data_IF_782718799374
#
_entry.id   IF_782718799374
#
_cell.length_a   1.000
_cell.length_b   1.000
_cell.length_c   1.000
_cell.angle_alpha   90.00
_cell.angle_beta   90.00
_cell.angle_gamma   90.00
#
_symmetry.space_group_name_H-M   'P 1'
#
loop_
_entity.id
_entity.type
_entity.pdbx_description
1 polymer ?
#
# COMPACT_ATOMS: atom_id res chain seq x y z
N UNK A 1 -27.01 33.46 -21.49
CA UNK A 1 -26.50 32.41 -21.46
C UNK A 1 -25.56 32.55 -20.44
N UNK A 2 -25.90 31.60 -19.10
CA UNK A 2 -25.31 32.11 -18.07
C UNK A 2 -23.97 31.18 -18.15
N UNK A 3 -22.73 31.14 -17.76
CA UNK A 3 -21.30 30.26 -17.61
C UNK A 3 -21.65 29.44 -16.36
N UNK A 4 -21.91 27.90 -16.73
CA UNK A 4 -21.76 27.37 -16.17
C UNK A 4 -20.67 27.55 -15.03
N UNK A 5 -21.11 27.58 -13.96
CA UNK A 5 -19.39 28.08 -13.03
C UNK A 5 -19.29 26.56 -12.72
N UNK A 6 -17.84 26.52 -13.45
CA UNK A 6 -17.39 24.78 -12.66
C UNK A 6 -17.48 24.76 -11.17
N UNK A 7 -17.19 23.03 -11.65
CA UNK A 7 -17.45 22.23 -9.77
C UNK A 7 -18.95 22.16 -8.98
N UNK A 8 -20.17 22.78 -9.21
CA UNK A 8 -21.28 22.90 -8.90
C UNK A 8 -22.02 21.23 -9.14
N UNK A 9 -22.25 20.13 -8.99
CA UNK A 9 -23.60 19.43 -9.12
C UNK A 9 -24.56 19.76 -8.59
N UNK A 10 -25.77 19.73 -9.23
CA UNK A 10 -26.92 20.34 -8.97
C UNK A 10 -27.50 18.70 -7.80
N UNK A 11 -28.52 19.02 -6.88
CA UNK A 11 -29.05 18.42 -5.95
C UNK A 11 -29.48 16.89 -6.92
N UNK A 12 -30.33 17.94 -8.29
CA UNK A 12 -31.13 16.33 -8.48
C UNK A 12 -29.85 15.46 -9.61
N UNK A 13 -28.34 15.82 -9.80
CA UNK A 13 -27.47 15.25 -10.64
C UNK A 13 -26.77 14.39 -9.52
N UNK A 14 -26.49 14.60 -8.73
CA UNK A 14 -25.93 14.04 -7.79
C UNK A 14 -27.10 13.15 -6.93
N UNK A 15 -28.14 12.80 -6.55
CA UNK A 15 -29.00 12.07 -6.19
C UNK A 15 -29.02 11.12 -7.79
N UNK A 16 -29.17 11.92 -8.80
CA UNK A 16 -29.19 10.41 -9.52
C UNK A 16 -27.97 9.43 -9.88
N UNK A 17 -26.43 10.33 -9.54
CA UNK A 17 -25.11 9.66 -9.47
C UNK A 17 -25.29 8.34 -8.46
N UNK A 18 -25.53 9.35 -7.10
CA UNK A 18 -26.14 8.34 -5.43
C UNK A 18 -27.02 6.86 -5.97
N UNK A 19 -28.08 7.39 -7.03
CA UNK A 19 -28.83 5.97 -7.15
C UNK A 19 -28.11 4.79 -7.98
N UNK A 20 -27.28 5.29 -8.78
CA UNK A 20 -26.58 4.89 -9.58
C UNK A 20 -25.21 3.86 -8.79
N UNK A 21 -24.67 4.51 -8.26
CA UNK A 21 -23.64 4.14 -7.60
C UNK A 21 -24.10 3.09 -6.54
N UNK A 22 -25.29 3.46 -6.09
CA UNK A 22 -25.56 2.14 -5.20
C UNK A 22 -25.86 1.11 -5.16
N UNK A 23 -26.66 1.17 -6.86
CA UNK A 23 -27.03 -0.11 -7.52
C UNK A 23 -25.83 -1.14 -8.21
N UNK A 24 -24.84 -0.07 -8.29
CA UNK A 24 -23.58 -1.02 -8.47
C UNK A 24 -22.95 -1.55 -7.27
N UNK A 25 -22.82 -0.37 -6.05
CA UNK A 25 -22.16 -1.18 -5.32
C UNK A 25 -22.93 -2.30 -4.30
N UNK A 26 -24.52 -2.52 -4.17
CA UNK A 26 -24.95 -3.67 -4.20
C UNK A 26 -24.96 -4.57 -5.02
N UNK A 27 -24.34 -4.80 -5.62
CA UNK A 27 -24.30 -5.90 -6.84
C UNK A 27 -22.75 -6.64 -6.33
N UNK A 28 -21.89 -5.20 -6.25
CA UNK A 28 -20.46 -6.06 -5.52
C UNK A 28 -20.50 -7.02 -3.97
N UNK A 29 -21.23 -6.00 -3.29
CA UNK A 29 -21.60 -6.70 -1.50
C UNK A 29 -22.47 -7.32 -1.73
N UNK A 30 -23.83 -7.96 -2.66
CA UNK A 30 -24.50 -9.25 -2.76
C UNK A 30 -23.35 -10.62 -3.26
N UNK A 31 -22.05 -10.06 -4.19
CA UNK A 31 -20.87 -11.06 -4.66
C UNK A 31 -20.10 -11.57 -3.37
N UNK A 32 -20.00 -10.74 -2.39
CA UNK A 32 -18.96 -10.57 -1.47
C UNK A 32 -19.66 -11.21 -0.44
N UNK A 33 -20.84 -11.10 0.16
CA UNK A 33 -21.16 -11.95 1.28
C UNK A 33 -21.76 -13.23 0.60
N UNK A 34 -21.59 -13.35 -0.29
CA UNK A 34 -21.98 -14.97 -0.84
C UNK A 34 -21.34 -16.35 0.73
N UNK A 35 -21.83 -16.80 0.84
CA UNK A 35 -20.93 -18.11 2.22
C UNK A 35 -20.99 -19.22 1.60
N UNK A 36 -20.48 -19.90 1.84
CA UNK A 36 -20.08 -21.29 1.27
C UNK A 36 -19.04 -20.72 -0.63
N UNK A 37 -18.38 -20.22 -0.38
CA UNK A 37 -17.57 -19.94 -2.35
C UNK A 37 -16.72 -20.91 -1.68
N UNK A 38 -17.10 -21.98 -3.14
CA UNK A 38 -16.02 -22.97 -3.64
C UNK A 38 -14.54 -22.19 -3.78
N UNK A 39 -13.48 -23.07 -3.08
CA UNK A 39 -12.13 -23.00 -3.28
C UNK A 39 -11.39 -22.64 -4.55
N UNK A 40 -12.25 -23.24 -5.59
CA UNK A 40 -11.94 -23.31 -6.44
C UNK A 40 -12.21 -21.96 -7.59
N UNK A 41 -13.26 -21.04 -6.80
CA UNK A 41 -12.95 -19.69 -7.22
C UNK A 41 -11.71 -18.98 -6.99
N UNK A 42 -11.53 -18.88 -6.01
CA UNK A 42 -10.56 -17.98 -5.70
C UNK A 42 -9.11 -18.93 -5.35
N UNK A 43 -9.01 -20.54 -5.83
CA UNK A 43 -7.57 -21.07 -6.09
C UNK A 43 -7.47 -20.41 -7.52
N UNK A 44 -5.74 -20.05 -7.65
CA UNK A 44 -5.06 -19.55 -8.88
C UNK A 44 -3.88 -20.08 -8.71
N UNK A 45 -3.20 -19.52 -9.80
CA UNK A 45 -1.73 -19.77 -9.85
C UNK A 45 -0.68 -18.81 -9.44
N UNK A 46 0.59 -18.43 -9.52
CA UNK A 46 1.27 -16.82 -9.45
C UNK A 46 1.78 -17.27 -10.77
N UNK A 47 2.27 -16.16 -11.46
CA UNK A 47 2.97 -16.26 -12.54
C UNK A 47 4.49 -16.33 -12.26
N UNK A 48 4.88 -15.84 -11.64
CA UNK A 48 6.29 -16.44 -10.59
C UNK A 48 6.12 -16.92 -9.47
N UNK A 49 6.60 -18.07 -8.90
CA UNK A 49 6.15 -18.60 -7.26
C UNK A 49 7.55 -18.24 -7.00
N UNK A 50 8.23 -16.96 -7.18
CA UNK A 50 9.77 -16.74 -6.43
C UNK A 50 8.38 -15.24 -5.83
N UNK A 51 7.09 -15.06 -6.00
CA UNK A 51 6.85 -13.42 -5.45
C UNK A 51 6.14 -14.16 -4.50
N UNK A 52 5.95 -13.34 -3.46
CA UNK A 52 5.30 -13.67 -2.02
C UNK A 52 3.74 -12.84 -2.67
N UNK A 53 3.39 -11.93 -3.54
CA UNK A 53 2.36 -10.84 -4.13
C UNK A 53 2.40 -10.82 -5.25
N UNK A 54 1.49 -10.79 -6.11
CA UNK A 54 1.10 -10.16 -7.53
C UNK A 54 -0.24 -9.46 -7.33
N UNK A 55 -0.06 -8.11 -8.20
CA UNK A 55 -1.16 -7.21 -8.35
C UNK A 55 -0.72 -7.01 -9.74
N UNK A 56 -2.35 -7.62 -10.30
CA UNK A 56 -2.58 -7.55 -11.71
C UNK A 56 -3.48 -7.18 -12.47
N UNK A 57 -3.28 -5.96 -12.94
CA UNK A 57 -4.30 -4.85 -13.53
C UNK A 57 -5.16 -4.34 -12.40
N UNK A 58 -4.88 -3.92 -11.15
CA UNK A 58 -5.50 -3.67 -10.29
C UNK A 58 -6.47 -2.38 -10.19
N UNK A 59 -7.69 -2.71 -10.62
CA UNK A 59 -8.73 -1.27 -10.39
C UNK A 59 -9.48 -1.52 -9.04
N UNK A 60 -9.20 -0.31 -8.05
CA UNK A 60 -9.69 -0.25 -6.65
C UNK A 60 -10.68 1.45 -6.96
N UNK A 61 -11.99 1.16 -7.02
CA UNK A 61 -13.05 2.46 -7.30
C UNK A 61 -13.91 2.85 -5.98
N UNK A 62 -14.09 4.49 -5.75
CA UNK A 62 -14.78 4.53 -4.42
C UNK A 62 -16.49 5.15 -5.26
N UNK A 63 -17.28 4.73 -4.88
CA UNK A 63 -18.54 5.17 -5.50
C UNK A 63 -19.56 5.90 -4.66
N UNK A 64 -19.22 7.66 -5.15
CA UNK A 64 -19.38 8.72 -4.11
C UNK A 64 -20.53 9.38 -4.92
N UNK A 65 -21.26 10.22 -3.89
CA UNK A 65 -22.28 10.62 -4.31
C UNK A 65 -22.23 12.38 -5.78
N UNK A 66 -20.98 12.51 -5.65
CA UNK A 66 -20.56 13.32 -6.36
C UNK A 66 -19.95 12.90 -8.24
N UNK A 67 -19.63 11.28 -7.56
CA UNK A 67 -18.96 10.92 -9.30
C UNK A 67 -18.41 9.21 -8.17
N UNK A 68 -17.20 8.61 -9.44
CA UNK A 68 -16.59 7.41 -9.11
C UNK A 68 -15.46 7.87 -8.68
N UNK A 69 -14.31 7.81 -7.36
CA UNK A 69 -13.09 8.14 -7.45
C UNK A 69 -12.14 7.13 -8.40
N UNK A 70 -11.52 7.16 -8.87
CA UNK A 70 -10.70 5.72 -9.41
C UNK A 70 -9.17 5.95 -8.60
N UNK A 71 -9.61 5.50 -7.14
CA UNK A 71 -8.15 5.34 -6.40
C UNK A 71 -7.14 4.82 -6.93
N UNK A 72 -7.23 3.35 -7.38
CA UNK A 72 -6.34 2.79 -8.39
C UNK A 72 -6.90 2.37 -9.45
N UNK A 73 -5.87 2.51 -10.65
CA UNK A 73 -6.72 2.68 -11.82
C UNK A 73 -5.47 1.81 -12.63
N UNK A 74 -5.82 0.36 -12.67
CA UNK A 74 -4.13 -0.50 -13.75
C UNK A 74 -3.39 -0.51 -13.45
N UNK A 75 -3.09 -0.95 -11.38
CA UNK A 75 -1.66 -1.20 -11.17
C UNK A 75 -1.32 -2.36 -10.94
N UNK A 76 0.09 -2.93 -11.73
CA UNK A 76 0.70 -4.42 -12.02
C UNK A 76 2.04 -4.03 -11.21
N UNK A 77 2.18 -4.83 -10.45
CA UNK A 77 3.45 -4.90 -9.74
C UNK A 77 3.52 -5.73 -8.98
N UNK A 78 5.08 -6.88 -8.82
CA UNK A 78 4.88 -7.89 -7.55
C UNK A 78 5.84 -7.65 -6.38
N UNK A 79 5.38 -8.08 -5.47
CA UNK A 79 6.71 -8.30 -4.41
C UNK A 79 6.90 -9.74 -4.01
N UNK A 80 8.43 -9.80 -4.23
CA UNK A 80 9.29 -10.92 -4.51
C UNK A 80 9.37 -11.33 -2.98
N UNK A 81 9.80 -12.63 -2.96
CA UNK A 81 9.73 -13.84 -1.73
C UNK A 81 10.95 -12.50 -0.87
N UNK A 82 11.42 -12.14 0.98
CA UNK A 82 12.06 -11.86 1.15
C UNK A 82 12.54 -10.28 0.72
N UNK A 83 12.21 -9.72 -0.39
CA UNK A 83 12.33 -8.70 -0.91
C UNK A 83 11.06 -7.28 -0.22
N UNK A 84 12.05 -6.42 -0.25
CA UNK A 84 10.94 -4.94 -0.01
C UNK A 84 11.03 -4.18 -1.14
N UNK A 85 9.64 -3.94 -0.90
CA UNK A 85 8.91 -2.94 -2.35
C UNK A 85 8.20 -1.56 -1.89
N UNK A 86 9.10 -0.70 -1.64
CA UNK A 86 8.79 0.76 -1.68
C UNK A 86 7.55 0.76 -2.59
N UNK A 87 6.66 1.56 -2.33
CA UNK A 87 5.23 2.35 -2.74
C UNK A 87 5.30 3.83 -2.45
N UNK A 88 5.64 4.62 -3.45
CA UNK A 88 5.59 5.90 -3.24
C UNK A 88 4.98 6.78 -3.92
N UNK A 89 5.30 7.98 -3.54
CA UNK A 89 3.78 8.76 -4.35
C UNK A 89 3.33 10.48 -3.24
N UNK A 90 2.75 11.28 -4.03
CA UNK A 90 2.19 11.89 -2.97
C UNK A 90 1.38 11.56 -2.33
N UNK A 91 0.53 12.49 -1.45
CA UNK A 91 -0.80 11.60 -0.54
C UNK A 91 -2.07 11.72 -1.62
N UNK A 92 -2.83 10.98 -1.49
CA UNK A 92 -3.77 10.13 -1.97
C UNK A 92 -3.65 9.76 -3.38
N UNK A 93 -2.55 9.19 -4.09
CA UNK A 93 -2.37 8.71 -5.33
C UNK A 93 -2.56 7.33 -4.87
N UNK A 94 -3.24 6.83 -4.29
CA UNK A 94 -3.71 5.30 -4.39
C UNK A 94 -2.76 4.37 -3.59
N UNK A 95 -1.82 4.49 -3.04
CA UNK A 95 -0.82 3.63 -1.68
C UNK A 95 -1.33 2.94 -1.31
N UNK A 96 -2.13 3.59 -0.27
CA UNK A 96 -2.42 2.75 0.89
C UNK A 96 -3.99 1.97 0.36
N UNK A 97 -4.68 2.46 -0.66
CA UNK A 97 -5.61 1.42 -1.20
C UNK A 97 -5.36 0.42 -1.39
N UNK A 98 -4.32 0.59 -2.63
CA UNK A 98 -3.65 -0.81 -2.86
C UNK A 98 -3.46 -1.63 -2.27
N UNK A 99 -2.71 -1.41 -0.86
CA UNK A 99 -2.56 -2.23 0.36
C UNK A 99 -3.48 -2.62 0.96
N UNK A 100 -4.87 -1.97 1.02
CA UNK A 100 -6.17 -1.92 1.79
C UNK A 100 -7.08 -3.05 0.81
N UNK A 101 -6.61 -2.60 -0.70
CA UNK A 101 -7.27 -3.95 -1.40
C UNK A 101 -6.65 -5.58 -1.02
N UNK A 102 -5.16 -5.49 -1.14
CA UNK A 102 -5.15 -6.90 -0.84
C UNK A 102 -5.30 -7.51 0.33
N UNK A 103 -5.69 -6.62 1.68
CA UNK A 103 -6.19 -6.91 3.03
C UNK A 103 -7.80 -6.93 3.01
N UNK A 104 -8.53 -6.68 1.77
CA UNK A 104 -9.60 -6.06 1.51
C UNK A 104 -10.49 -5.66 3.08
N UNK A 105 -9.52 -4.50 3.19
CA UNK A 105 -10.20 -3.81 4.05
C UNK A 105 -10.70 -2.11 3.43
N UNK A 106 -10.98 -2.32 2.49
CA UNK A 106 -11.80 -1.23 2.21
C UNK A 106 -12.98 -0.42 2.71
N UNK A 107 -13.00 0.95 3.16
CA UNK A 107 -14.20 1.18 3.21
C UNK A 107 -15.58 0.86 2.80
N UNK A 108 -16.54 0.29 3.07
CA UNK A 108 -17.57 -0.31 2.20
C UNK A 108 -18.79 1.01 3.13
N UNK A 109 -19.77 0.51 1.86
CA UNK A 109 -19.98 -0.22 0.60
C UNK A 109 -19.54 0.91 -0.62
N UNK A 110 -18.37 2.25 0.20
CA UNK A 110 -18.22 2.88 -1.47
C UNK A 110 -16.92 2.01 -2.18
N UNK A 111 -16.31 1.53 -1.08
CA UNK A 111 -14.99 1.52 -1.94
C UNK A 111 -15.19 -0.32 -2.38
N UNK A 112 -14.71 -0.74 -3.80
CA UNK A 112 -14.88 -1.87 -4.95
C UNK A 112 -13.90 -2.05 -4.87
N UNK A 113 -13.34 -2.96 -5.02
CA UNK A 113 -12.23 -3.97 -6.28
C UNK A 113 -12.96 -4.45 -7.48
N UNK A 114 -12.96 -3.47 -8.49
CA UNK A 114 -14.06 -3.53 -9.87
C UNK A 114 -13.50 -4.04 -10.64
N UNK A 115 -12.10 -4.72 -10.71
CA UNK A 115 -11.48 -5.10 -12.32
C UNK A 115 -9.67 -5.34 -11.33
N UNK A 116 -9.00 -6.77 -12.20
CA UNK A 116 -8.06 -6.94 -11.90
C UNK A 116 -7.68 -8.35 -10.68
N UNK A 117 -6.54 -8.84 -10.41
CA UNK A 117 -6.19 -9.77 -9.56
C UNK A 117 -5.78 -9.51 -8.85
N UNK A 118 -5.56 -10.10 -7.41
CA UNK A 118 -4.25 -9.97 -6.51
C UNK A 118 -4.07 -11.32 -5.88
N UNK A 119 -2.81 -11.71 -6.52
CA UNK A 119 -2.12 -13.30 -6.49
C UNK A 119 -1.27 -13.22 -4.87
N UNK A 120 -1.63 -14.24 -4.04
CA UNK A 120 -1.19 -14.55 -2.46
C UNK A 120 -0.87 -15.83 -2.91
N UNK A 121 0.67 -15.76 -2.73
CA UNK A 121 1.39 -17.47 -2.67
C UNK A 121 0.78 -17.76 -1.06
N UNK A 122 0.52 -19.13 -0.95
CA UNK A 122 0.65 -19.72 -0.25
C UNK A 122 1.99 -20.58 0.21
N UNK A 123 1.59 -21.60 1.24
CA UNK A 123 2.50 -22.92 0.98
C UNK A 123 2.05 -23.59 0.03
N UNK A 124 2.70 -24.58 -0.42
CA UNK A 124 2.88 -26.05 -1.27
C UNK A 124 2.34 -25.58 -2.16
N UNK A 125 2.88 -24.28 -3.10
CA UNK A 125 3.05 -24.01 -4.48
C UNK A 125 1.31 -23.46 -4.85
N UNK A 126 0.39 -22.95 -3.71
CA UNK A 126 -0.60 -22.72 -4.14
C UNK A 126 -0.88 -20.95 -3.60
N UNK A 127 -1.55 -20.84 -4.38
CA UNK A 127 -2.15 -19.49 -4.82
C UNK A 127 -3.44 -19.92 -4.63
N UNK A 128 -3.96 -18.23 -4.05
CA UNK A 128 -5.22 -17.57 -4.32
C UNK A 128 -5.44 -16.33 -4.50
N UNK A 129 -6.46 -15.52 -5.53
CA UNK A 129 -6.94 -14.92 -5.64
C UNK A 129 -7.54 -13.83 -4.49
N UNK A 130 -7.10 -13.02 -3.60
CA UNK A 130 -7.33 -11.93 -3.02
C UNK A 130 -8.93 -11.52 -3.16
N UNK A 131 -8.83 -10.88 -4.49
CA UNK A 131 -10.27 -10.35 -5.04
C UNK A 131 -11.81 -10.89 -4.91
N UNK A 132 -11.60 -12.43 -4.95
CA UNK A 132 -12.18 -13.37 -5.24
C UNK A 132 -12.35 -14.07 -3.70
N UNK A 133 -11.26 -14.40 -2.82
CA UNK A 133 -11.51 -15.01 -1.30
C UNK A 133 -12.77 -14.59 -0.48
N UNK A 134 -13.31 -14.98 0.23
CA UNK A 134 -14.32 -14.87 0.99
C UNK A 134 -14.23 -14.34 2.05
N UNK A 135 -14.88 -13.37 3.28
CA UNK A 135 -14.47 -12.63 4.43
C UNK A 135 -14.01 -13.87 5.22
N UNK A 136 -14.53 -15.01 5.47
CA UNK A 136 -13.96 -16.28 6.54
C UNK A 136 -13.07 -16.55 6.12
N UNK A 137 -12.95 -16.74 5.02
CA UNK A 137 -11.43 -17.09 4.34
C UNK A 137 -10.27 -16.14 4.79
N UNK A 138 -10.49 -14.86 4.32
CA UNK A 138 -9.23 -13.69 4.80
C UNK A 138 -9.58 -13.33 5.95
N UNK A 139 -10.10 -13.89 7.00
CA UNK A 139 -9.92 -13.54 8.45
C UNK A 139 -8.76 -14.80 9.34
N UNK A 140 -8.87 -15.46 8.21
CA UNK A 140 -7.80 -16.81 8.78
C UNK A 140 -6.38 -16.23 7.85
N UNK A 141 -6.14 -15.36 7.17
CA UNK A 141 -4.78 -15.02 6.45
C UNK A 141 -4.45 -13.39 6.93
N UNK A 142 -5.15 -12.99 7.58
CA UNK A 142 -5.20 -11.46 7.99
C UNK A 142 -4.56 -11.72 9.49
N UNK A 143 -3.38 -11.35 9.79
CA UNK A 143 -2.14 -11.68 11.11
C UNK A 143 -1.37 -13.00 10.68
N UNK A 144 -2.17 -14.03 10.06
CA UNK A 144 -1.16 -15.00 10.07
C UNK A 144 0.03 -15.22 8.54
N UNK A 145 -0.77 -14.63 7.43
CA UNK A 145 -0.42 -14.54 6.17
C UNK A 145 0.23 -13.39 5.38
N UNK A 146 -0.77 -12.64 5.94
CA UNK A 146 -0.84 -10.83 5.92
C UNK A 146 -0.57 -10.08 6.91
N UNK A 147 -0.07 -9.32 7.35
CA UNK A 147 -0.14 -8.15 8.50
C UNK A 147 0.16 -6.79 7.81
N UNK A 148 -0.50 -5.84 8.66
CA UNK A 148 -0.21 -4.34 8.12
C UNK A 148 -0.19 -3.67 9.47
N UNK A 149 0.46 -2.46 9.46
CA UNK A 149 1.20 -2.06 10.76
C UNK A 149 0.61 -0.59 9.91
N UNK A 150 -0.46 0.01 10.48
CA UNK A 150 -1.02 0.92 9.70
C UNK A 150 -0.28 2.32 10.14
N UNK A 151 -0.48 3.53 10.10
CA UNK A 151 -0.08 4.47 9.43
C UNK A 151 -0.23 5.42 11.13
N UNK A 152 -1.12 5.11 11.34
CA UNK A 152 -1.58 6.09 13.31
C UNK A 152 -1.68 5.10 13.96
N UNK A 153 -0.73 4.82 14.43
CA UNK A 153 -0.51 3.96 16.17
C UNK A 153 -1.87 4.12 17.07
N UNK A 154 -1.95 5.62 17.33
CA UNK A 154 -2.71 5.99 18.23
C UNK A 154 -4.49 5.82 17.78
N UNK A 155 -4.85 5.14 16.27
CA UNK A 155 -6.14 4.67 16.49
C UNK A 155 -5.81 3.69 15.91
N UNK A 156 -5.21 3.06 15.59
CA UNK A 156 -5.14 1.28 15.39
C UNK A 156 -5.48 0.59 16.84
N UNK A 157 -4.78 1.20 18.07
CA UNK A 157 -4.61 0.42 19.04
C UNK A 157 -5.75 0.87 19.90
N UNK A 158 -6.80 0.21 20.85
CA UNK A 158 -7.99 0.39 21.43
C UNK A 158 -7.48 0.87 22.55
N UNK A 159 -8.06 1.69 23.09
CA UNK A 159 -7.06 2.50 24.16
C UNK A 159 -7.98 2.33 25.64
N UNK A 160 -8.87 1.10 25.31
CA UNK A 160 -10.10 1.00 26.43
C UNK A 160 -9.06 -0.78 26.95
N UNK A 161 -8.12 -1.27 25.99
CA UNK A 161 -7.99 -2.93 26.46
C UNK A 161 -6.40 -2.16 26.78
N UNK A 162 -5.74 -2.94 27.23
CA UNK A 162 -4.05 -3.62 27.60
C UNK A 162 -3.43 -4.02 26.31
N UNK A 163 -2.17 -3.70 26.48
CA UNK A 163 -1.57 -4.09 25.51
C UNK A 163 -1.45 -5.38 25.29
N UNK A 164 -1.21 -6.17 26.88
CA UNK A 164 -0.78 -7.33 26.49
C UNK A 164 -2.42 -7.85 25.83
N UNK A 165 -3.11 -7.37 26.27
CA UNK A 165 -5.07 -8.23 26.27
C UNK A 165 -4.66 -8.37 24.58
N UNK A 166 -4.25 -7.03 23.82
CA UNK A 166 -4.07 -6.82 22.05
C UNK A 166 -3.72 -7.73 21.31
N UNK A 167 -1.99 -7.93 22.00
CA UNK A 167 -0.93 -9.25 21.77
C UNK A 167 -1.35 -10.25 21.46
N UNK A 168 -1.90 -10.69 22.96
CA UNK A 168 -2.69 -12.11 23.14
C UNK A 168 -3.86 -12.42 22.15
N UNK A 169 -4.32 -11.17 22.18
CA UNK A 169 -5.59 -11.95 20.90
C UNK A 169 -5.37 -12.65 19.48
N UNK A 170 -4.36 -11.69 18.77
CA UNK A 170 -3.38 -12.05 17.94
C UNK A 170 -3.37 -13.46 17.84
N UNK A 171 -2.40 -13.48 18.99
CA UNK A 171 -1.48 -15.40 19.07
C UNK A 171 -2.85 -16.23 19.32
N UNK A 172 -3.56 -15.75 19.98
CA UNK A 172 -4.48 -16.75 20.80
C UNK A 172 -5.70 -17.32 18.98
N UNK A 173 -6.07 -16.05 18.35
CA UNK A 173 -6.79 -16.56 17.29
C UNK A 173 -6.10 -17.41 16.15
N UNK A 174 -4.63 -17.15 15.73
CA UNK A 174 -4.10 -17.81 14.97
C UNK A 174 -2.62 -19.12 15.07
N UNK A 175 -2.45 -18.65 16.30
CA UNK A 175 -1.48 -19.34 17.18
C UNK A 175 -1.38 -19.85 17.99
N UNK A 176 -2.54 -19.72 18.86
CA UNK A 176 -3.36 -20.66 20.13
C UNK A 176 -3.41 -21.73 20.24
N UNK A 177 -3.80 -22.57 19.62
CA UNK A 177 -4.40 -23.78 19.55
C UNK A 177 -3.03 -24.90 20.33
N UNK A 178 -3.97 -25.49 21.18
CA UNK A 178 -3.24 -26.17 22.55
C UNK A 178 -2.26 -25.60 23.18
N UNK A 179 -2.17 -23.93 23.22
CA UNK A 179 -1.60 -23.19 24.13
C UNK A 179 -2.35 -22.60 25.54
N UNK A 180 -1.41 -23.00 26.74
CA UNK A 180 -2.43 -22.50 27.81
C UNK A 180 -1.95 -20.74 27.78
N UNK A 181 -2.86 -19.99 28.52
CA UNK A 181 -2.60 -18.17 29.25
C UNK A 181 -1.36 -18.47 29.04
N UNK A 182 -0.81 -18.78 30.12
CA UNK A 182 0.54 -18.54 30.73
C UNK A 182 1.43 -18.46 29.35
N UNK A 183 1.49 -19.42 28.71
CA UNK A 183 2.21 -19.65 27.59
C UNK A 183 2.12 -18.39 26.13
N UNK A 184 0.90 -17.97 26.12
CA UNK A 184 0.47 -16.57 25.09
C UNK A 184 1.01 -15.41 26.17
N UNK A 185 0.79 -15.62 27.03
CA UNK A 185 1.46 -14.51 27.68
C UNK A 185 2.85 -14.10 28.14
N UNK A 186 3.74 -15.51 28.26
CA UNK A 186 5.04 -15.99 27.96
C UNK A 186 5.57 -15.47 25.98
N UNK A 187 4.93 -15.78 25.26
CA UNK A 187 5.04 -14.99 23.81
C UNK A 187 4.80 -13.86 23.79
N UNK A 188 3.71 -13.43 24.28
CA UNK A 188 3.61 -11.88 24.28
C UNK A 188 4.55 -10.95 24.61
N UNK A 189 4.90 -11.34 26.05
CA UNK A 189 6.00 -10.70 26.70
C UNK A 189 7.42 -10.52 25.54
N UNK A 190 8.14 -12.27 25.06
CA UNK A 190 8.82 -12.36 24.11
C UNK A 190 8.98 -11.39 23.30
N UNK A 191 7.83 -11.11 22.49
CA UNK A 191 7.50 -9.98 21.48
C UNK A 191 7.31 -8.81 21.81
N UNK A 192 7.00 -8.51 22.77
CA UNK A 192 7.48 -6.78 23.19
C UNK A 192 9.03 -6.80 23.45
N UNK A 193 10.14 -7.67 23.87
CA UNK A 193 11.33 -7.75 23.96
C UNK A 193 11.95 -7.75 22.61
N UNK A 194 11.58 -8.30 21.98
CA UNK A 194 12.23 -8.42 20.15
C UNK A 194 11.75 -6.73 19.98
N UNK A 195 10.47 -6.34 20.01
CA UNK A 195 10.51 -4.99 19.28
C UNK A 195 11.31 -3.99 20.41
N UNK A 196 12.45 -4.14 21.29
CA UNK A 196 13.21 -2.91 21.95
C UNK A 196 12.49 -2.41 22.92
N UNK A 197 11.30 -3.23 23.92
CA UNK A 197 10.43 -2.94 25.03
C UNK A 197 11.34 -3.31 26.07
N UNK A 198 12.35 -2.46 26.84
CA UNK A 198 12.79 -2.61 27.86
C UNK A 198 12.47 -3.20 29.15
N UNK A 199 10.97 -2.67 29.40
CA UNK A 199 10.07 -2.80 30.67
C UNK A 199 8.74 -3.57 30.04
N UNK A 200 9.05 -5.10 29.02
CA UNK A 200 7.72 -5.68 28.57
C UNK A 200 7.07 -6.08 29.25
N UNK A 201 7.30 -6.77 30.76
CA UNK A 201 6.32 -7.25 31.63
C UNK A 201 5.33 -5.78 32.42
N UNK A 202 6.31 -4.84 32.06
CA UNK A 202 5.19 -3.53 32.90
C UNK A 202 4.21 -3.11 31.67
N UNK A 203 4.98 -3.10 30.47
CA UNK A 203 4.10 -2.57 29.22
C UNK A 203 2.94 -3.32 28.93
N UNK A 204 3.15 -5.28 29.31
CA UNK A 204 2.32 -5.76 29.03
C UNK A 204 1.03 -5.67 29.50
N UNK A 205 0.85 -4.94 31.07
CA UNK A 205 -0.54 -4.24 31.67
C UNK A 205 -0.46 -2.78 31.72
N UNK A 206 -0.12 -1.91 30.64
CA UNK A 206 -0.07 -0.80 30.62
C UNK A 206 -1.23 -0.42 29.51
N UNK A 207 -1.70 0.66 29.31
CA UNK A 207 -3.32 1.06 28.07
C UNK A 207 -2.14 2.42 27.52
N UNK A 208 -2.72 1.66 25.77
CA UNK A 208 -2.11 2.82 24.61
C UNK A 208 -1.56 3.97 25.51
N UNK A 209 -2.70 4.76 25.86
CA UNK A 209 -2.30 6.12 26.29
C UNK A 209 -1.08 6.37 27.12
N UNK A 210 -0.95 5.33 27.83
CA UNK A 210 0.12 5.51 28.86
C UNK A 210 1.61 5.30 28.12
N UNK A 211 1.28 4.65 27.03
CA UNK A 211 2.66 4.72 26.14
C UNK A 211 3.25 6.26 25.08
N UNK A 212 4.21 5.52 24.75
CA UNK A 212 5.26 7.08 23.81
C UNK A 212 4.14 6.71 22.37
N UNK A 213 4.56 7.87 21.73
CA UNK A 213 4.78 7.45 20.16
C UNK A 213 5.50 6.27 19.78
N UNK A 214 7.00 6.42 19.62
CA UNK A 214 7.96 5.42 19.56
C UNK A 214 6.79 3.50 20.31
N UNK A 215 6.87 3.98 21.25
CA UNK A 215 6.36 2.56 21.93
C UNK A 215 5.39 1.77 21.35
N UNK A 216 4.49 2.95 21.38
CA UNK A 216 2.91 2.34 20.49
C UNK A 216 3.26 1.48 19.02
N UNK A 217 4.03 2.34 18.81
CA UNK A 217 4.78 1.79 16.98
C UNK A 217 5.35 0.58 17.06
N UNK A 218 6.48 0.66 17.84
CA UNK A 218 6.95 -1.07 18.66
C UNK A 218 5.73 -1.81 18.94
N UNK A 219 4.74 -1.49 19.30
CA UNK A 219 3.65 -2.71 20.16
C UNK A 219 2.82 -3.01 18.87
N UNK A 220 2.93 -2.45 17.70
CA UNK A 220 1.82 -2.44 16.57
C UNK A 220 2.53 -3.47 15.83
N UNK A 221 4.25 -3.26 15.84
CA UNK A 221 5.10 -3.92 15.03
C UNK A 221 5.07 -5.39 15.64
N UNK A 222 5.56 -5.57 17.19
CA UNK A 222 4.98 -6.88 17.30
C UNK A 222 3.71 -7.99 17.17
N UNK A 223 2.87 -6.51 17.50
CA UNK A 223 1.48 -7.32 16.56
C UNK A 223 1.59 -7.83 15.19
N UNK A 224 1.95 -7.01 14.43
CA UNK A 224 1.80 -7.42 13.36
C UNK A 224 3.28 -8.82 13.17
N UNK A 225 3.95 -8.50 13.99
CA UNK A 225 5.14 -9.98 13.90
C UNK A 225 4.75 -11.22 14.05
N UNK A 226 3.51 -10.97 15.22
CA UNK A 226 3.01 -12.09 16.49
C UNK A 226 3.19 -13.41 15.33
N UNK A 227 2.50 -13.68 14.60
CA UNK A 227 2.34 -15.07 13.85
C UNK A 227 3.48 -15.13 12.17
N UNK A 228 4.27 -14.64 12.71
CA UNK A 228 5.50 -14.53 11.60
C UNK A 228 4.98 -14.64 10.08
N UNK A 229 4.28 -13.79 9.69
CA UNK A 229 3.54 -13.03 8.40
C UNK A 229 4.65 -13.27 7.25
N UNK A 230 3.91 -13.41 5.71
CA UNK A 230 4.74 -13.74 4.86
C UNK A 230 5.13 -12.42 4.63
N UNK A 231 4.21 -11.66 4.63
CA UNK A 231 4.09 -10.21 3.75
C UNK A 231 3.78 -9.08 5.14
N UNK A 232 4.48 -8.10 4.93
CA UNK A 232 4.21 -7.48 6.15
C UNK A 232 4.14 -5.93 5.30
N UNK A 233 2.78 -5.22 5.51
CA UNK A 233 2.15 -4.09 4.52
C UNK A 233 3.20 -2.86 5.96
N UNK A 234 3.66 -2.27 5.68
CA UNK A 234 4.10 -1.20 6.25
C UNK A 234 3.55 0.06 5.95
N UNK A 235 2.58 0.83 6.48
CA UNK A 235 1.69 1.75 5.64
C UNK A 235 2.36 2.90 6.63
N UNK A 236 2.92 4.12 6.06
CA UNK A 236 3.87 5.03 6.72
C UNK A 236 4.33 4.50 7.97
N UNK A 237 4.93 3.69 8.36
CA UNK A 237 5.33 3.60 9.72
C UNK A 237 5.80 4.28 10.33
N UNK A 238 6.63 5.33 9.65
CA UNK A 238 7.39 5.98 10.71
C UNK A 238 6.88 7.90 10.80
N UNK A 239 5.25 8.48 10.07
CA UNK A 239 5.10 9.20 10.23
C UNK A 239 4.77 9.51 11.55
N UNK A 240 5.23 11.00 11.71
CA UNK A 240 5.16 11.59 13.54
C UNK A 240 6.06 11.39 14.51
N UNK A 241 7.33 10.19 13.94
CA UNK A 241 8.16 10.08 14.36
C UNK A 241 9.40 11.36 14.28
N UNK A 242 9.87 11.21 15.63
CA UNK A 242 11.60 12.46 15.48
C UNK A 242 12.11 11.06 14.66
N UNK A 243 13.35 11.55 14.02
CA UNK A 243 14.56 11.04 13.16
C UNK A 243 15.38 9.85 13.85
N UNK A 244 15.76 9.93 15.27
CA UNK A 244 16.33 9.14 16.00
C UNK A 244 15.25 7.58 16.18
N UNK A 245 14.06 8.12 16.64
CA UNK A 245 12.65 6.49 16.58
C UNK A 245 12.97 6.34 15.21
N UNK A 246 12.70 7.22 14.41
CA UNK A 246 12.40 6.40 13.12
C UNK A 246 13.80 5.43 12.81
N UNK A 247 14.71 6.04 12.65
CA UNK A 247 15.89 5.19 11.93
C UNK A 247 15.78 3.81 12.78
N UNK A 248 15.39 3.94 14.29
CA UNK A 248 15.51 2.38 15.24
C UNK A 248 14.11 1.26 14.44
N UNK A 249 12.93 2.22 14.14
CA UNK A 249 12.25 1.27 13.35
C UNK A 249 12.22 0.93 12.19
N UNK A 250 13.37 1.64 11.14
CA UNK A 250 13.70 1.13 9.83
C UNK A 250 14.45 -0.06 10.65
N UNK A 251 15.50 -0.13 11.24
CA UNK A 251 16.45 -1.05 11.62
C UNK A 251 15.20 -2.24 12.04
N UNK A 252 14.70 -1.53 13.24
CA UNK A 252 13.98 -3.17 13.64
C UNK A 252 13.09 -3.86 12.74
N UNK A 253 12.80 -3.17 11.40
CA UNK A 253 11.45 -3.81 10.26
C UNK A 253 12.71 -4.66 9.44
N UNK A 254 13.96 -3.56 9.22
CA UNK A 254 14.57 -4.27 8.37
C UNK A 254 15.38 -5.77 9.26
N UNK A 255 15.15 -6.07 10.24
CA UNK A 255 16.22 -7.42 10.89
C UNK A 255 15.04 -8.08 11.34
N UNK A 256 13.78 -7.99 11.23
CA UNK A 256 12.81 -8.68 11.39
C UNK A 256 12.38 -9.03 10.13
N UNK A 257 12.32 -8.35 9.05
CA UNK A 257 12.35 -9.57 7.67
C UNK A 257 13.42 -10.20 7.31
N UNK A 258 14.75 -10.07 7.80
CA UNK A 258 15.33 -11.01 7.68
C UNK A 258 15.61 -12.31 8.36
N UNK A 259 14.95 -12.19 9.59
CA UNK A 259 15.12 -13.17 10.28
C UNK A 259 13.86 -14.40 10.49
N UNK A 260 12.70 -13.74 9.58
CA UNK A 260 11.57 -14.28 9.03
C UNK A 260 11.44 -14.87 7.53
N UNK A 261 12.26 -13.91 6.89
CA UNK A 261 12.18 -14.35 5.75
C UNK A 261 10.63 -13.63 4.98
N UNK A 262 9.92 -12.63 5.82
CA UNK A 262 9.28 -12.12 5.30
C UNK A 262 9.18 -10.70 3.74
N UNK A 263 8.49 -11.04 3.32
CA UNK A 263 8.06 -9.41 2.10
C UNK A 263 8.08 -8.74 2.80
N UNK A 264 8.50 -7.21 2.50
CA UNK A 264 7.74 -6.16 3.43
C UNK A 264 7.40 -5.15 1.78
N UNK A 265 6.07 -4.76 1.54
CA UNK A 265 5.13 -3.47 0.98
C UNK A 265 5.48 -2.73 1.58
N UNK A 266 6.27 -1.70 1.57
CA UNK A 266 6.60 -0.27 2.33
C UNK A 266 6.04 0.86 1.56
N UNK A 267 5.06 1.36 2.32
CA UNK A 267 4.70 2.82 1.77
C UNK A 267 5.02 4.19 2.25
N UNK A 268 5.42 5.02 1.99
CA UNK A 268 5.92 6.38 2.49
C UNK A 268 5.64 7.47 1.19
N UNK A 269 6.06 8.44 1.42
CA UNK A 269 6.05 9.79 0.58
C UNK A 269 7.67 10.45 0.83
N UNK A 270 8.52 9.45 1.66
CA UNK A 270 9.57 9.33 2.16
C UNK A 270 10.62 8.84 0.97
N UNK A 271 11.12 9.65 0.16
CA UNK A 271 12.23 8.52 -0.68
C UNK A 271 13.31 8.21 0.19
N UNK A 272 14.06 9.25 0.78
CA UNK A 272 14.78 8.73 1.82
C UNK A 272 14.57 7.67 2.10
N UNK A 273 13.64 7.20 2.73
CA UNK A 273 13.34 6.03 3.63
C UNK A 273 13.30 4.79 2.64
N UNK A 274 13.01 5.39 1.45
CA UNK A 274 12.47 4.22 0.11
C UNK A 274 13.92 3.97 -0.28
N UNK A 275 15.27 4.89 -0.59
CA UNK A 275 16.65 4.59 -0.63
C UNK A 275 17.31 3.56 0.13
N UNK A 276 16.59 3.84 1.75
CA UNK A 276 17.44 2.73 2.24
C UNK A 276 16.33 1.86 2.60
N UNK A 277 15.75 1.37 2.32
CA UNK A 277 14.49 0.43 2.86
C UNK A 277 14.43 -1.09 1.57
N UNK A 278 14.51 -0.36 0.43
CA UNK A 278 13.87 -0.75 -0.67
C UNK A 278 14.65 -1.67 -1.68
N UNK A 279 14.40 -3.05 -1.92
CA UNK A 279 15.15 -3.30 -3.07
C UNK A 279 14.37 -3.04 -4.42
N UNK A 280 12.96 -2.87 -4.37
CA UNK A 280 12.65 -2.16 -5.63
C UNK A 280 11.25 -1.18 -5.02
N UNK A 281 11.17 -0.06 -6.31
CA UNK A 281 10.69 0.99 -6.08
C UNK A 281 9.32 1.07 -6.79
N UNK A 282 8.03 1.45 -6.68
CA UNK A 282 7.23 1.65 -7.18
C UNK A 282 6.36 3.10 -7.13
N UNK A 283 6.85 3.77 -8.04
CA UNK A 283 5.86 5.11 -8.07
C UNK A 283 4.96 5.70 -8.99
N UNK A 284 3.69 5.53 -7.79
CA UNK A 284 2.37 6.57 -7.99
C UNK A 284 2.17 7.57 -8.27
N UNK A 285 0.97 8.03 -9.21
CA UNK A 285 0.83 9.06 -9.63
C UNK A 285 -0.75 9.12 -9.77
N UNK A 286 -1.69 9.71 -9.27
CA UNK A 286 -3.23 9.55 -9.23
C UNK A 286 -3.36 8.03 -9.66
N UNK A 287 -3.80 7.02 -8.87
CA UNK A 287 -4.21 5.66 -9.16
C UNK A 287 -3.38 4.80 -10.24
N UNK A 288 -2.03 5.26 -10.80
CA UNK A 288 -1.45 4.57 -11.63
C UNK A 288 0.31 4.76 -11.40
N UNK A 289 0.52 3.53 -11.55
CA UNK A 289 2.34 3.20 -11.66
C UNK A 289 2.66 4.32 -12.71
N UNK A 290 3.53 5.33 -12.33
CA UNK A 290 4.43 5.57 -13.74
C UNK A 290 5.37 5.60 -13.82
N UNK A 291 6.35 4.84 -12.40
CA UNK A 291 7.61 4.44 -12.92
C UNK A 291 7.82 3.10 -11.95
N UNK A 292 8.43 1.62 -12.15
CA UNK A 292 9.52 0.98 -11.20
C UNK A 292 10.34 0.46 -11.53
N UNK A 293 10.91 0.11 -10.82
CA UNK A 293 12.18 -0.77 -10.80
C UNK A 293 12.83 -0.92 -10.04
N UNK A 294 14.26 -1.16 -9.73
CA UNK A 294 14.90 -1.28 -8.56
C UNK A 294 15.74 0.12 -8.25
N UNK A 295 15.22 0.23 -6.73
CA UNK A 295 15.86 1.02 -6.00
C UNK A 295 17.10 1.50 -6.80
N UNK A 296 17.95 0.96 -7.07
CA UNK A 296 19.19 1.82 -8.00
C UNK A 296 18.42 2.30 -9.06
N UNK A 297 17.89 1.55 -9.87
CA UNK A 297 17.65 2.20 -11.36
C UNK A 297 16.75 3.75 -11.01
N UNK A 298 15.64 3.46 -10.29
CA UNK A 298 14.82 4.30 -10.20
C UNK A 298 15.68 5.73 -9.32
N UNK A 299 16.58 5.52 -8.43
CA UNK A 299 17.30 6.54 -8.06
C UNK A 299 18.50 7.49 -8.72
N UNK A 300 19.19 6.65 -8.85
CA UNK A 300 19.82 6.96 -10.09
C UNK A 300 19.79 7.37 -11.56
N UNK A 301 18.80 6.87 -11.91
CA UNK A 301 18.34 7.04 -13.43
C UNK A 301 16.53 7.01 -13.79
N UNK A 302 16.19 8.20 -12.66
CA UNK A 302 14.92 8.47 -13.03
C UNK A 302 14.23 8.75 -13.83
N UNK A 303 12.91 7.86 -14.95
CA UNK A 303 12.82 8.44 -16.18
C UNK A 303 11.41 9.07 -16.49
N UNK A 304 10.65 9.03 -15.34
CA UNK A 304 9.33 10.02 -15.52
C UNK A 304 9.38 11.34 -14.95
N UNK A 305 9.03 12.32 -15.34
CA UNK A 305 9.48 13.68 -15.32
C UNK A 305 8.58 13.64 -13.73
N UNK A 306 7.59 13.41 -13.30
CA UNK A 306 7.38 13.26 -11.71
C UNK A 306 8.26 12.89 -10.97
N UNK A 307 8.77 11.19 -11.08
CA UNK A 307 9.92 11.03 -10.07
C UNK A 307 11.14 12.21 -10.40
N UNK A 308 11.64 12.56 -11.43
CA UNK A 308 12.66 13.44 -11.37
C UNK A 308 12.13 14.65 -10.46
N UNK A 309 10.52 15.46 -10.29
CA UNK A 309 10.20 16.31 -9.82
C UNK A 309 10.31 15.98 -8.49
N UNK A 310 9.66 14.79 -7.76
CA UNK A 310 9.55 14.04 -6.46
C UNK A 310 10.82 14.26 -5.98
N UNK A 311 12.59 13.91 -6.56
CA UNK A 311 13.31 14.02 -5.85
C UNK A 311 14.53 15.27 -5.92
N UNK A 312 14.20 15.79 -7.54
CA UNK A 312 14.36 17.48 -6.98
C UNK A 312 13.63 18.22 -5.88
N UNK A 313 12.90 17.55 -5.59
CA UNK A 313 11.92 18.27 -3.98
C UNK A 313 12.71 18.11 -2.49
N UNK A 314 13.72 17.74 -3.17
CA UNK A 314 13.92 16.89 -1.22
C UNK A 314 15.44 17.52 -1.05
N UNK A 315 15.60 18.33 -0.03
CA UNK A 315 16.83 18.97 0.54
C UNK A 315 18.24 17.36 0.38
N UNK A 316 19.02 18.28 -0.44
CA UNK A 316 20.18 17.22 -0.29
C UNK A 316 20.78 17.90 0.98
N UNK A 317 21.73 16.78 1.32
CA UNK A 317 22.53 17.66 2.64
C UNK A 317 23.84 18.02 2.23
N UNK A 318 24.55 18.65 2.47
CA UNK A 318 25.46 19.67 1.90
C UNK A 318 25.25 20.51 0.63
N UNK A 319 24.04 20.62 0.39
CA UNK A 319 23.57 21.81 -0.77
C UNK A 319 23.34 22.72 -0.25
N UNK A 320 23.69 24.20 -0.15
CA UNK A 320 22.51 25.69 0.58
C UNK A 320 21.69 25.45 -0.81
N UNK A 321 20.37 25.40 -0.75
CA UNK A 321 19.77 25.80 -2.00
C UNK A 321 18.86 26.62 -1.42
N UNK A 322 18.61 28.21 -2.14
CA UNK A 322 17.74 29.55 -1.33
C UNK A 322 16.20 28.57 -1.42
N UNK A 323 15.88 27.92 -2.71
CA UNK A 323 14.72 27.61 -2.45
C UNK A 323 14.54 26.08 -2.74
N UNK A 324 14.14 24.95 -2.23
CA UNK A 324 13.67 23.70 -2.86
C UNK A 324 12.56 23.66 -3.96
N UNK A 325 13.30 22.77 -5.05
CA UNK A 325 12.04 22.82 -5.99
C UNK A 325 10.55 22.46 -5.31
N UNK A 326 9.66 22.67 -5.86
CA UNK A 326 8.08 22.12 -6.05
C UNK A 326 7.79 21.88 -7.21
N UNK A 327 6.90 20.72 -7.39
CA UNK A 327 6.16 19.92 -8.48
C UNK A 327 5.06 21.45 -8.90
N UNK A 328 5.25 21.80 -10.07
CA UNK A 328 4.65 22.99 -10.00
C UNK A 328 2.71 22.02 -10.09
N UNK A 329 1.71 23.26 -10.00
CA UNK A 329 0.49 22.79 -10.12
C UNK A 329 -0.26 22.06 -9.36
N UNK A 330 -1.55 21.81 -9.13
CA UNK A 330 -2.32 20.59 -8.58
C UNK A 330 -2.09 19.69 -8.92
N UNK A 331 -2.60 18.24 -7.74
CA UNK A 331 -2.40 17.02 -7.98
C UNK A 331 -4.42 16.63 -8.95
N UNK A 332 -4.59 16.06 -9.95
CA UNK A 332 -5.63 16.26 -10.59
C UNK A 332 -6.68 15.62 -10.11
N UNK A 333 -8.13 16.09 -10.26
CA UNK A 333 -9.48 15.15 -8.93
C UNK A 333 -9.27 13.84 -9.53
N UNK A 334 -9.18 12.25 -9.04
CA UNK A 334 -9.73 11.71 -9.36
C UNK A 334 -11.27 11.61 -9.48
N UNK A 335 -12.13 12.01 -9.61
CA UNK A 335 -13.42 11.62 -10.84
C UNK A 335 -13.71 12.83 -11.95
N UNK A 336 -13.42 11.86 -13.25
CA UNK A 336 -13.71 11.66 -14.32
C UNK A 336 -12.27 12.39 -14.72
N UNK A 337 -11.23 11.31 -14.61
CA UNK A 337 -10.22 11.35 -14.93
C UNK A 337 -9.89 11.51 -16.45
N UNK A 338 -8.79 12.01 -17.46
CA UNK A 338 -9.02 12.34 -18.75
C UNK A 338 -7.99 11.21 -19.21
N UNK A 339 -8.50 10.60 -20.89
CA UNK A 339 -7.53 9.61 -21.24
C UNK A 339 -6.27 9.76 -21.38
N UNK A 340 -5.73 10.92 -21.07
CA UNK A 340 -4.18 10.84 -21.05
C UNK A 340 -3.94 11.04 -19.99
N UNK A 341 -2.49 10.98 -20.30
CA UNK A 341 -1.43 11.26 -19.08
C UNK A 341 -1.55 12.14 -17.74
N UNK A 342 -2.29 11.61 -17.04
CA UNK A 342 -2.45 12.55 -15.26
C UNK A 342 -1.59 13.43 -15.09
N UNK A 343 -0.14 13.16 -15.16
CA UNK A 343 0.65 14.11 -14.97
C UNK A 343 1.02 15.41 -16.04
N UNK A 344 0.35 15.02 -17.25
CA UNK A 344 0.77 16.04 -18.44
C UNK A 344 0.42 17.23 -17.55
N UNK A 345 -0.72 17.92 -16.90
CA UNK A 345 -0.92 19.55 -16.63
C UNK A 345 0.10 19.74 -15.86
N UNK A 346 0.99 18.82 -15.03
CA UNK A 346 1.76 19.83 -14.19
C UNK A 346 3.55 19.52 -14.83
N UNK A 347 3.48 18.98 -16.12
CA UNK A 347 5.04 18.28 -16.82
C UNK A 347 5.21 19.08 -17.56
N UNK A 348 6.83 20.10 -17.17
CA UNK A 348 7.61 20.99 -17.77
C UNK A 348 8.40 19.90 -18.61
N UNK A 349 8.51 18.84 -18.86
CA UNK A 349 8.92 18.09 -20.34
C UNK A 349 7.93 17.12 -20.82
N UNK A 350 6.93 18.20 -21.60
CA UNK A 350 5.75 17.08 -22.54
C UNK A 350 5.93 17.31 -23.99
N UNK A 351 5.77 15.98 -24.35
CA UNK A 351 6.13 16.04 -26.16
C UNK A 351 4.68 15.67 -26.86
N UNK A 352 4.99 15.82 -28.29
CA UNK A 352 3.69 15.53 -28.50
C UNK A 352 2.77 14.36 -28.60
N UNK A 353 3.01 13.64 -28.18
CA UNK A 353 2.17 12.04 -27.66
C UNK A 353 1.44 12.15 -26.40
N UNK A 354 1.80 13.28 -25.14
CA UNK A 354 1.09 13.69 -24.30
C UNK A 354 -0.10 14.00 -24.42
N UNK A 355 -0.70 14.04 -25.83
CA UNK A 355 -2.15 15.41 -25.73
C UNK A 355 -3.09 14.02 -26.70
N UNK A 356 -2.31 12.33 -26.57
CA UNK A 356 -3.44 11.15 -27.26
C UNK A 356 -3.51 10.47 -25.67
N UNK A 357 -3.61 8.92 -25.57
CA UNK A 357 -4.21 8.43 -25.05
C UNK A 357 -3.50 8.01 -23.64
N UNK A 358 -3.53 7.37 -22.33
CA UNK A 358 -2.90 7.29 -21.42
C UNK A 358 -1.26 6.44 -21.86
N UNK A 359 -0.24 6.82 -21.62
CA UNK A 359 0.84 5.98 -21.97
C UNK A 359 1.23 4.63 -21.47
N UNK A 360 1.10 3.55 -22.57
CA UNK A 360 1.46 2.33 -21.56
C UNK A 360 3.02 2.56 -21.74
N UNK A 361 3.54 1.46 -20.95
CA UNK A 361 4.75 0.75 -19.62
C UNK A 361 5.76 0.59 -20.97
N UNK A 362 7.18 1.32 -21.36
CA UNK A 362 8.26 0.90 -21.95
C UNK A 362 9.08 0.61 -21.09
N UNK A 363 9.84 -0.56 -20.97
CA UNK A 363 10.84 -1.09 -20.75
C UNK A 363 12.18 -0.46 -20.98
N UNK A 364 12.73 0.05 -20.62
CA UNK A 364 14.04 0.95 -20.10
C UNK A 364 14.91 0.05 -20.03
N UNK A 365 14.91 -1.47 -18.97
CA UNK A 365 16.01 -2.09 -19.22
C UNK A 365 14.86 -3.65 -18.49
N UNK A 366 15.62 -4.73 -17.98
CA UNK A 366 14.81 -6.06 -17.89
C UNK A 366 13.88 -5.40 -16.67
N UNK A 367 14.79 -4.83 -15.53
CA UNK A 367 13.82 -4.67 -13.89
C UNK A 367 13.15 -3.10 -14.33
N UNK A 368 13.31 -2.06 -15.26
CA UNK A 368 13.01 -1.14 -15.07
C UNK A 368 12.13 -0.66 -16.33
N UNK A 369 10.57 0.13 -15.81
CA UNK A 369 9.90 0.04 -16.55
C UNK A 369 9.33 1.66 -16.33
N UNK A 370 8.91 2.22 -17.63
CA UNK A 370 8.40 3.68 -17.34
C UNK A 370 6.91 4.48 -17.87
N UNK A 371 5.77 4.76 -17.58
CA UNK A 371 5.01 5.02 -18.27
C UNK A 371 4.73 6.93 -18.93
N UNK A 372 5.55 6.84 -19.86
CA UNK A 372 5.97 8.23 -21.01
C UNK A 372 6.26 7.82 -21.96
N UNK A 373 5.91 8.81 -22.57
CA UNK A 373 6.14 8.84 -24.16
C UNK A 373 7.61 9.21 -24.57
N UNK A 374 7.64 9.72 -24.38
CA UNK A 374 9.33 10.59 -24.45
C UNK A 374 10.44 9.21 -24.48
N UNK A 375 10.09 7.72 -23.85
CA UNK A 375 10.86 6.58 -24.19
C UNK A 375 10.14 5.89 -25.39
N UNK A 376 9.40 6.05 -26.00
CA UNK A 376 8.23 5.49 -27.00
C UNK A 376 8.97 5.22 -28.38
N UNK A 377 10.29 6.27 -28.79
CA UNK A 377 11.39 5.76 -29.43
C UNK A 377 12.30 5.08 -29.38
N UNK A 378 12.46 4.52 -28.43
CA UNK A 378 13.43 3.14 -27.65
C UNK A 378 12.61 1.53 -27.96
N UNK A 379 11.23 1.73 -28.46
CA UNK A 379 10.81 0.48 -28.62
C UNK A 379 11.23 0.27 -29.93
N UNK A 380 12.02 0.52 -31.05
CA UNK A 380 12.30 0.28 -32.40
C UNK A 380 13.80 0.17 -32.80
N UNK A 381 14.64 -0.17 -31.20
CA UNK A 381 16.03 0.18 -31.11
C UNK A 381 16.58 -1.58 -30.76
N UNK A 382 16.33 -2.32 -31.32
CA UNK A 382 17.34 -3.29 -31.44
C UNK A 382 18.71 -2.93 -31.74
N UNK A 383 19.34 -2.93 -31.17
CA UNK A 383 21.27 -2.90 -30.85
C UNK A 383 21.50 -3.03 -30.13
#
# INVERSE_FOLDING_TARGET
>A
MAKKQDGYLSAKESRRISKENRRITNEYEKKRKRKNVPESEYLTTMHDPNNAVEFDNLHTYFFTDVGVVKSVDGVTFDVPIGKTVGVVGESGCGKSVTSLSLMQLLQRPQGQIVEGEIRLNLDDGKAIDVTKAPEDFMQTLRGNYISMIFQEPMTALNPVFRIGEQVNEVIALHDGEGKSEADIKARTIELLEMVGIANSEGVYSMFPHELSGGMRQRVMIAMARACNPRIIIADEPTTALDVTIQAQILDLLRNLKDKINSSIMFITHDLGVIAEMADFVVVMYSGRIVEAGTAEEVFLHPCHPYTIGLMASKPVVGKKVDKLYSIPGKVPNPINMPDYCYFKDRCEMQCKGCDGEYPEYVWVSPTHRVACYRYYDRKGGEE
#
